data_IF_683856177532
#
_entry.id   IF_683856177532
#
_cell.length_a   1.000
_cell.length_b   1.000
_cell.length_c   1.000
_cell.angle_alpha   90.00
_cell.angle_beta   90.00
_cell.angle_gamma   90.00
#
_symmetry.space_group_name_H-M   'P 1'
#
loop_
_entity.id
_entity.type
_entity.pdbx_description
1 polymer ?
#
# COMPACT_ATOMS: atom_id res chain seq x y z
N UNK A 1 1.20 -26.48 16.15
CA UNK A 1 2.13 -25.58 15.29
C UNK A 1 2.23 -24.05 14.94
N UNK A 2 2.17 -22.64 15.91
CA UNK A 2 1.93 -21.31 15.71
C UNK A 2 1.94 -20.91 14.26
N UNK A 3 1.39 -20.54 13.62
CA UNK A 3 0.77 -20.39 12.11
C UNK A 3 1.72 -18.88 12.13
N UNK A 4 2.29 -19.01 11.11
CA UNK A 4 3.45 -17.90 11.08
C UNK A 4 2.73 -16.28 10.95
N UNK A 5 2.72 -15.43 11.73
CA UNK A 5 2.01 -14.14 11.16
C UNK A 5 2.65 -13.47 9.89
N UNK A 6 0.98 -13.11 9.51
CA UNK A 6 1.70 -12.31 8.00
C UNK A 6 2.42 -11.06 8.23
N UNK A 7 2.22 -10.63 9.03
CA UNK A 7 3.66 -9.42 9.15
C UNK A 7 4.08 -10.00 10.18
N UNK A 8 5.78 -9.65 10.07
CA UNK A 8 6.73 -9.40 11.05
C UNK A 8 7.54 -9.19 10.58
N UNK A 9 7.86 -7.70 11.70
CA UNK A 9 9.01 -6.54 11.82
C UNK A 9 9.36 -6.72 13.15
N UNK A 10 10.85 -6.43 12.72
CA UNK A 10 11.60 -6.67 14.06
C UNK A 10 12.79 -5.37 13.93
N UNK A 11 13.10 -4.96 15.14
CA UNK A 11 13.71 -3.28 15.11
C UNK A 11 13.49 -2.85 14.22
N UNK A 12 12.66 -2.20 13.57
CA UNK A 12 12.54 -1.48 12.21
C UNK A 12 12.61 -0.21 12.59
N UNK A 13 14.08 0.15 11.80
CA UNK A 13 14.51 1.78 12.28
C UNK A 13 14.51 2.78 10.95
N UNK A 14 13.84 3.97 11.06
CA UNK A 14 13.99 5.02 9.79
C UNK A 14 14.31 6.43 10.23
N UNK A 15 15.58 6.35 9.26
CA UNK A 15 16.27 7.48 9.33
C UNK A 15 16.35 8.49 8.29
N UNK A 16 16.13 9.87 8.08
CA UNK A 16 16.22 10.25 6.82
C UNK A 16 17.27 11.34 6.66
N UNK A 17 18.00 11.94 5.43
CA UNK A 17 19.15 12.76 5.74
C UNK A 17 20.31 12.12 6.55
N UNK A 18 20.40 10.23 5.75
CA UNK A 18 21.49 9.88 6.68
C UNK A 18 22.97 10.65 6.14
N UNK A 19 23.46 10.92 7.10
CA UNK A 19 25.05 11.60 7.18
C UNK A 19 25.26 13.05 7.06
N UNK A 20 23.73 13.12 7.13
CA UNK A 20 23.64 14.91 7.02
C UNK A 20 23.66 15.91 8.25
N UNK A 21 23.74 16.79 8.66
CA UNK A 21 23.57 17.70 9.90
C UNK A 21 22.29 17.62 10.24
N UNK A 22 21.14 17.46 9.14
CA UNK A 22 19.87 17.68 9.58
C UNK A 22 19.07 16.04 9.33
N UNK A 23 20.28 15.11 9.89
CA UNK A 23 19.70 13.38 9.65
C UNK A 23 18.49 13.32 11.37
N UNK A 24 17.29 12.55 10.81
CA UNK A 24 16.52 12.42 11.35
C UNK A 24 16.04 11.31 11.75
N UNK A 25 15.83 10.80 12.46
CA UNK A 25 15.53 9.15 13.19
C UNK A 25 14.13 9.42 13.53
N UNK A 26 13.13 8.75 12.48
CA UNK A 26 11.65 8.51 12.83
C UNK A 26 10.94 7.54 13.18
N UNK A 27 11.43 6.19 13.06
CA UNK A 27 11.16 4.25 13.84
C UNK A 27 12.23 4.55 14.60
N UNK A 28 12.23 4.26 15.35
CA UNK A 28 13.39 3.84 16.74
C UNK A 28 13.05 2.27 17.35
N UNK A 29 13.42 1.28 16.11
CA UNK A 29 12.99 -0.02 16.66
C UNK A 29 11.99 -0.59 17.08
N UNK A 30 10.91 -0.30 16.00
CA UNK A 30 9.76 -0.83 15.76
C UNK A 30 9.42 -2.29 15.93
N UNK A 31 8.78 -3.16 16.57
CA UNK A 31 8.66 -4.62 16.31
C UNK A 31 6.95 -4.70 16.17
N UNK A 32 7.00 -5.47 15.15
CA UNK A 32 5.34 -5.43 15.26
C UNK A 32 5.29 -6.59 14.55
N UNK A 33 3.94 -7.81 14.92
CA UNK A 33 3.38 -9.09 14.40
C UNK A 33 1.91 -8.71 14.58
N UNK A 34 1.40 -9.35 12.84
CA UNK A 34 0.22 -9.10 12.35
C UNK A 34 -0.48 -10.53 12.29
N UNK A 35 -1.12 -11.57 12.43
CA UNK A 35 -1.84 -12.28 12.59
C UNK A 35 -2.53 -12.47 10.88
N UNK A 36 -3.03 -13.31 10.53
CA UNK A 36 -3.99 -13.42 9.46
C UNK A 36 -5.30 -13.36 10.44
N UNK A 37 -6.25 -12.57 9.80
CA UNK A 37 -7.47 -12.06 9.48
C UNK A 37 -7.80 -11.00 11.20
N UNK A 38 -6.58 -10.32 11.54
CA UNK A 38 -6.06 -9.66 12.72
C UNK A 38 -6.48 -8.05 12.35
N UNK A 39 -7.28 -7.09 13.02
CA UNK A 39 -7.80 -6.14 13.01
C UNK A 39 -7.07 -4.81 13.72
N UNK A 40 -5.66 -4.44 13.23
CA UNK A 40 -5.08 -3.35 13.99
C UNK A 40 -5.04 -2.28 13.58
N UNK A 41 -4.73 -1.40 14.77
CA UNK A 41 -4.90 0.13 14.71
C UNK A 41 -3.52 0.98 15.61
N UNK A 42 -3.04 1.49 14.41
CA UNK A 42 -2.02 2.82 14.88
C UNK A 42 -2.25 3.82 14.97
N UNK A 43 -2.15 4.09 16.88
CA UNK A 43 -2.47 5.30 17.18
C UNK A 43 -1.32 6.14 17.78
N UNK A 44 -1.56 7.64 17.86
CA UNK A 44 -0.29 8.66 18.10
C UNK A 44 -0.71 9.42 17.56
N UNK A 45 -0.27 10.80 18.35
CA UNK A 45 0.32 11.95 17.71
C UNK A 45 0.84 12.42 16.37
N UNK A 46 0.39 13.75 15.56
CA UNK A 46 1.16 14.08 14.65
C UNK A 46 2.68 14.00 14.67
N UNK A 47 3.00 13.50 13.42
CA UNK A 47 4.51 13.52 13.81
C UNK A 47 5.24 12.10 14.05
N UNK A 48 4.48 11.07 14.87
CA UNK A 48 4.83 10.21 15.50
C UNK A 48 5.15 8.88 14.41
N UNK A 49 5.38 9.25 13.25
CA UNK A 49 6.02 8.09 12.56
C UNK A 49 5.48 7.38 12.16
N UNK A 50 3.65 7.73 11.98
CA UNK A 50 2.77 6.55 11.31
C UNK A 50 2.63 6.35 9.92
N UNK A 51 2.50 7.27 9.36
CA UNK A 51 2.93 7.59 8.07
C UNK A 51 3.81 6.58 7.03
N UNK A 52 4.84 7.08 8.07
CA UNK A 52 6.22 6.42 7.67
C UNK A 52 6.20 4.48 7.97
N UNK A 53 5.65 4.34 9.04
CA UNK A 53 5.65 2.94 9.42
C UNK A 53 4.56 2.15 8.14
N UNK A 54 3.46 2.86 8.03
CA UNK A 54 2.41 2.75 6.65
C UNK A 54 3.12 2.10 5.90
N UNK A 55 3.68 3.06 5.15
CA UNK A 55 4.22 3.22 3.87
C UNK A 55 5.42 1.94 4.21
N UNK A 56 6.49 1.64 4.75
CA UNK A 56 7.38 0.24 5.06
C UNK A 56 6.60 -0.89 5.25
N UNK A 57 5.03 -0.96 5.94
CA UNK A 57 4.22 -1.70 6.13
C UNK A 57 4.00 -2.28 4.62
N UNK A 58 2.83 -0.90 3.78
CA UNK A 58 2.51 -1.41 2.44
C UNK A 58 3.94 -1.48 1.39
N UNK A 59 5.10 -1.69 1.40
CA UNK A 59 6.45 -2.04 0.79
C UNK A 59 6.25 -0.78 -0.26
N UNK A 60 5.91 0.39 0.14
CA UNK A 60 6.33 1.68 -0.56
C UNK A 60 7.70 2.16 -0.24
N UNK A 61 8.19 2.28 0.86
CA UNK A 61 9.35 2.80 1.70
C UNK A 61 10.01 1.37 2.26
N UNK A 62 11.56 1.77 2.48
CA UNK A 62 12.37 0.91 2.61
C UNK A 62 12.79 1.01 4.24
N UNK A 63 12.93 0.36 5.48
CA UNK A 63 13.16 0.97 6.46
C UNK A 63 15.12 0.91 6.25
N UNK A 64 15.69 1.58 7.50
CA UNK A 64 16.95 2.10 7.45
C UNK A 64 17.72 0.92 7.72
N UNK A 65 17.15 0.44 9.00
CA UNK A 65 17.68 -1.11 9.59
C UNK A 65 16.38 -1.95 9.93
N UNK A 66 16.46 -3.27 10.68
CA UNK A 66 15.58 -4.41 11.03
C UNK A 66 15.37 -4.89 9.59
N UNK A 67 14.42 -6.10 10.19
CA UNK A 67 13.98 -7.06 9.42
C UNK A 67 12.26 -7.01 9.04
N UNK A 68 11.57 -7.24 8.21
CA UNK A 68 10.48 -6.80 7.67
C UNK A 68 10.27 -8.20 6.60
N UNK A 69 9.29 -9.06 7.12
CA UNK A 69 8.75 -10.61 6.74
C UNK A 69 7.49 -10.19 6.37
N UNK A 70 6.95 -10.32 5.32
CA UNK A 70 5.38 -10.52 4.48
C UNK A 70 5.24 -11.93 4.49
N UNK A 71 3.99 -12.19 4.87
CA UNK A 71 3.80 -13.89 4.77
C UNK A 71 5.14 -15.12 4.76
N UNK A 72 6.01 -14.58 5.72
CA UNK A 72 7.40 -15.42 5.94
C UNK A 72 8.30 -14.87 5.06
N UNK A 73 7.99 -14.06 3.98
CA UNK A 73 8.98 -13.90 2.65
C UNK A 73 9.89 -12.43 3.41
N UNK A 74 11.27 -12.20 3.31
CA UNK A 74 11.91 -11.37 3.63
C UNK A 74 12.14 -10.36 2.64
N UNK A 75 11.09 -9.45 3.10
CA UNK A 75 10.74 -8.11 2.18
C UNK A 75 12.11 -7.00 1.76
N UNK A 76 13.09 -7.41 2.53
CA UNK A 76 14.76 -7.02 2.24
C UNK A 76 15.62 -7.51 1.29
N UNK A 77 15.62 -8.50 0.87
CA UNK A 77 15.65 -9.25 -0.35
C UNK A 77 15.06 -8.86 -1.33
N UNK A 78 13.86 -7.82 -1.79
CA UNK A 78 13.39 -8.45 -2.78
C UNK A 78 13.91 -7.06 -3.51
N UNK A 79 13.83 -7.41 -5.11
CA UNK A 79 14.40 -6.19 -6.27
C UNK A 79 13.16 -5.61 -6.18
N UNK A 80 13.03 -4.25 -6.62
CA UNK A 80 12.01 -3.13 -7.10
C UNK A 80 10.83 -3.77 -8.00
N UNK A 81 11.36 -4.93 -8.54
CA UNK A 81 10.54 -5.98 -9.58
C UNK A 81 9.76 -6.83 -8.36
N UNK A 82 10.04 -7.30 -8.05
CA UNK A 82 9.24 -8.40 -6.51
C UNK A 82 8.29 -7.11 -5.55
N UNK A 83 9.27 -6.41 -5.02
CA UNK A 83 8.49 -5.46 -4.22
C UNK A 83 7.64 -5.26 -4.62
N UNK A 84 7.06 -4.34 -6.19
CA UNK A 84 5.99 -4.15 -7.21
C UNK A 84 4.96 -5.36 -7.27
N UNK A 85 5.45 -6.62 -7.59
CA UNK A 85 4.48 -7.61 -7.76
C UNK A 85 3.73 -7.71 -6.33
N UNK A 86 4.65 -8.00 -4.77
CA UNK A 86 3.88 -8.01 -4.04
C UNK A 86 2.77 -6.82 -3.54
N UNK A 87 3.35 -5.20 -3.70
CA UNK A 87 2.30 -4.00 -4.01
C UNK A 87 0.78 -4.83 -5.06
N UNK A 88 0.98 -5.07 -6.28
CA UNK A 88 0.05 -5.32 -6.40
C UNK A 88 -1.08 -6.63 -6.08
N UNK A 89 -0.62 -7.24 -5.71
CA UNK A 89 -1.29 -8.91 -5.51
C UNK A 89 -1.58 -9.15 -3.90
N UNK A 90 -0.41 -8.59 -2.84
CA UNK A 90 -0.65 -8.90 -1.48
C UNK A 90 -1.51 -7.50 -0.72
N UNK A 91 -1.22 -6.49 -1.69
CA UNK A 91 -1.41 -5.44 -0.54
C UNK A 91 -2.62 -4.31 -0.94
N UNK A 92 -3.77 -4.04 -0.36
CA UNK A 92 -4.71 -2.76 -0.32
C UNK A 92 -4.41 -1.67 0.14
N UNK A 93 -4.54 -0.73 -0.94
CA UNK A 93 -4.42 0.52 -0.01
C UNK A 93 -5.21 1.33 -0.21
N UNK A 94 -5.70 2.51 1.12
CA UNK A 94 -6.78 3.44 1.47
C UNK A 94 -6.02 4.56 1.13
N UNK A 95 -6.26 5.58 0.61
CA UNK A 95 -5.67 6.84 0.77
C UNK A 95 -6.36 7.57 1.40
N UNK A 96 -5.73 8.98 2.39
CA UNK A 96 -6.45 9.58 2.84
C UNK A 96 -7.05 10.64 2.09
N UNK A 97 -5.87 10.66 0.95
CA UNK A 97 -5.92 11.77 -0.19
C UNK A 97 -5.91 10.96 -1.80
N UNK A 98 -6.86 10.12 -1.81
CA UNK A 98 -7.52 9.24 -2.81
C UNK A 98 -6.36 8.84 -3.80
N UNK A 99 -5.15 9.59 -3.92
CA UNK A 99 -4.32 9.43 -4.88
C UNK A 99 -4.36 9.19 -6.29
N UNK A 100 -5.52 9.70 -6.98
CA UNK A 100 -6.32 9.08 -7.85
C UNK A 100 -5.46 9.45 -9.42
N UNK A 101 -6.02 9.47 -10.05
CA UNK A 101 -5.13 10.14 -11.69
C UNK A 101 -5.63 10.91 -11.83
N UNK A 102 -5.71 11.94 -12.20
CA UNK A 102 -6.47 13.26 -12.40
C UNK A 102 -7.29 13.40 -13.42
N UNK A 103 -6.11 13.55 -14.51
CA UNK A 103 -6.60 13.23 -15.96
C UNK A 103 -6.99 11.66 -16.82
N UNK A 104 -7.34 10.71 -16.01
CA UNK A 104 -7.51 9.75 -16.18
C UNK A 104 -9.37 9.36 -15.26
N UNK A 105 -10.28 8.42 -16.22
CA UNK A 105 -11.40 8.35 -15.66
C UNK A 105 -11.53 7.43 -14.59
N UNK A 106 -12.75 7.46 -13.78
CA UNK A 106 -12.51 6.58 -13.15
C UNK A 106 -12.32 5.07 -13.23
N UNK A 107 -12.83 4.37 -14.19
CA UNK A 107 -12.70 3.58 -15.18
C UNK A 107 -11.45 3.12 -15.16
N UNK A 108 -10.59 4.18 -16.02
CA UNK A 108 -8.90 4.31 -15.70
C UNK A 108 -8.36 3.73 -14.71
N UNK A 109 -8.54 4.60 -13.48
CA UNK A 109 -7.84 4.50 -12.22
C UNK A 109 -8.18 2.79 -11.70
N UNK A 110 -9.56 2.62 -11.69
CA UNK A 110 -10.01 1.55 -10.86
C UNK A 110 -9.15 0.29 -12.26
N UNK A 111 -8.82 0.11 -13.49
CA UNK A 111 -8.37 -0.78 -14.16
C UNK A 111 -6.81 -0.79 -14.11
N UNK A 112 -6.11 0.43 -13.71
CA UNK A 112 -4.70 0.77 -13.31
C UNK A 112 -3.75 -0.36 -13.05
N UNK A 113 -4.11 -0.85 -11.89
CA UNK A 113 -3.34 -2.03 -11.19
C UNK A 113 -3.18 -3.20 -12.20
N UNK A 114 -4.23 -3.66 -12.70
CA UNK A 114 -4.57 -4.70 -13.88
C UNK A 114 -3.20 -4.93 -14.77
N UNK A 115 -2.71 -3.35 -15.26
CA UNK A 115 -2.02 -3.21 -16.55
C UNK A 115 -0.79 -3.85 -16.09
N UNK A 116 -0.64 -3.81 -15.26
CA UNK A 116 1.02 -4.35 -13.91
C UNK A 116 0.46 -5.77 -13.30
N UNK A 117 -0.28 -6.38 -13.96
CA UNK A 117 -0.83 -7.50 -12.86
C UNK A 117 0.17 -8.51 -14.23
N UNK A 118 0.67 -9.79 -13.95
CA UNK A 118 1.26 -10.97 -14.16
C UNK A 118 0.43 -11.75 -15.56
N UNK A 119 -1.21 -11.41 -15.12
CA UNK A 119 -2.49 -11.85 -15.95
C UNK A 119 -2.31 -11.44 -16.93
N UNK A 120 -2.38 -12.13 -17.57
CA UNK A 120 -2.67 -11.11 -19.66
C UNK A 120 -4.74 -11.43 -19.17
N UNK A 121 -5.12 -10.08 -18.92
CA UNK A 121 -6.11 -10.39 -18.70
C UNK A 121 -7.43 -9.90 -19.91
N UNK A 122 -7.96 -10.61 -20.59
CA UNK A 122 -8.72 -10.43 -21.93
C UNK A 122 -9.59 -9.44 -21.70
N UNK A 123 -9.92 -8.69 -20.28
CA UNK A 123 -11.16 -7.97 -20.05
C UNK A 123 -10.82 -7.45 -19.00
N UNK A 124 -10.16 -6.21 -19.50
CA UNK A 124 -9.38 -5.75 -18.39
C UNK A 124 -11.04 -4.18 -18.10
N UNK A 125 -11.37 -4.18 -19.10
CA UNK A 125 -12.84 -2.86 -19.21
C UNK A 125 -14.02 -4.05 -18.01
N UNK A 126 -13.79 -4.79 -18.53
CA UNK A 126 -15.49 -5.36 -17.52
C UNK A 126 -15.39 -5.81 -16.61
N UNK A 127 -13.92 -6.34 -15.98
CA UNK A 127 -13.18 -6.16 -14.67
C UNK A 127 -13.97 -4.71 -13.94
N UNK A 128 -13.21 -3.52 -14.72
CA UNK A 128 -13.44 -2.70 -14.15
C UNK A 128 -14.64 -1.70 -13.88
N UNK A 129 -15.45 -2.21 -14.79
CA UNK A 129 -17.29 -2.14 -14.42
C UNK A 129 -17.91 -2.63 -13.47
N UNK A 130 -17.23 -3.96 -13.28
CA UNK A 130 -18.11 -5.08 -12.36
C UNK A 130 -17.33 -4.07 -10.78
N UNK A 131 -16.50 -3.97 -10.49
CA UNK A 131 -15.50 -3.46 -8.97
C UNK A 131 -16.21 -1.82 -9.59
N UNK A 132 -16.81 -1.45 -9.97
CA UNK A 132 -17.39 0.06 -10.25
C UNK A 132 -18.99 -0.03 -9.53
N UNK A 133 -19.46 -1.41 -10.32
CA UNK A 133 -20.33 -1.75 -9.78
C UNK A 133 -20.80 -2.31 -8.17
N UNK A 134 -19.70 -2.89 -8.02
CA UNK A 134 -20.10 -3.00 -6.63
C UNK A 134 -20.19 -2.24 -5.15
N UNK A 135 -19.52 -0.53 -6.07
CA UNK A 135 -19.61 0.45 -4.96
C UNK A 135 -20.87 1.45 -5.92
N UNK A 136 -21.32 0.86 -6.89
CA UNK A 136 -22.82 1.96 -7.13
C UNK A 136 -21.80 2.77 -7.85
N UNK A 137 -20.94 2.61 -8.31
CA UNK A 137 -20.10 3.22 -9.45
C UNK A 137 -20.18 3.53 -11.13
N UNK A 138 -21.04 2.50 -11.27
CA UNK A 138 -20.89 2.29 -12.94
C UNK A 138 -21.39 3.32 -13.59
N UNK A 139 -22.16 4.32 -13.27
CA UNK A 139 -22.69 5.39 -13.79
C UNK A 139 -21.64 6.49 -13.76
N UNK A 140 -21.02 6.58 -13.02
CA UNK A 140 -19.22 7.06 -12.96
C UNK A 140 -18.40 6.89 -13.84
N UNK A 141 -18.06 5.71 -14.26
CA UNK A 141 -16.92 5.44 -14.75
C UNK A 141 -16.45 5.83 -16.37
N UNK A 142 -16.73 7.29 -16.84
CA UNK A 142 -16.29 7.94 -17.60
C UNK A 142 -16.21 9.26 -16.92
N UNK A 143 -16.53 9.65 -15.66
CA UNK A 143 -15.96 10.82 -14.51
C UNK A 143 -14.78 10.71 -14.41
N UNK A 144 -13.78 11.46 -14.51
CA UNK A 144 -13.04 12.14 -14.07
C UNK A 144 -12.92 12.78 -12.46
N UNK A 145 -11.73 12.45 -11.41
CA UNK A 145 -11.65 12.80 -10.55
C UNK A 145 -12.46 13.99 -9.85
N UNK A 146 -12.19 15.03 -10.66
CA UNK A 146 -12.50 16.23 -10.53
C UNK A 146 -14.22 16.22 -10.51
N UNK A 147 -14.50 15.72 -11.15
CA UNK A 147 -16.18 15.59 -11.50
C UNK A 147 -17.08 14.75 -10.34
N UNK A 148 -15.88 13.90 -9.23
CA UNK A 148 -16.70 13.28 -8.68
C UNK A 148 -16.51 13.70 -7.38
N UNK A 149 -17.50 13.63 -6.36
CA UNK A 149 -17.77 13.70 -4.83
C UNK A 149 -16.31 13.48 -4.24
N UNK A 150 -16.29 13.52 -2.66
CA UNK A 150 -15.90 13.23 -2.24
C UNK A 150 -15.52 11.67 -1.60
N UNK A 151 -16.80 11.99 -0.87
CA UNK A 151 -17.38 10.19 -0.89
C UNK A 151 -17.35 9.16 -2.12
N UNK A 152 -16.79 9.52 -3.16
CA UNK A 152 -17.03 8.64 -4.96
C UNK A 152 -15.49 8.93 -5.30
N UNK A 153 -14.64 9.50 -4.60
CA UNK A 153 -12.96 9.47 -4.67
C UNK A 153 -12.44 8.54 -4.02
#
# INVERSE_FOLDING_TARGET
MSKEPIIRMEQIIKRFYIGQPNELEILHGINLSVEENEFVSIVGESGSGKSTLMNIIGVLDRQTEGQYFLEGQDVNLMDDIARSSVRNKKIGFVFQNFNLIPRASALKNVTLPLLYSDEKQKDVKEKGMEMLKLVGMEDRADHRPNELSGGQK
#
